data_IF_485447811295
#
_entry.id   IF_485447811295
#
_cell.length_a   1.000
_cell.length_b   1.000
_cell.length_c   1.000
_cell.angle_alpha   90.00
_cell.angle_beta   90.00
_cell.angle_gamma   90.00
#
_symmetry.space_group_name_H-M   'P 1'
#
loop_
_entity.id
_entity.type
_entity.pdbx_description
1 polymer ?
#
# COMPACT_ATOMS: atom_id res chain seq x y z
N UNK A 1 57.53 -21.51 19.84
CA UNK A 1 56.60 -22.18 20.49
C UNK A 1 56.01 -21.50 21.58
N UNK A 2 55.38 -20.52 22.03
CA UNK A 2 54.64 -19.60 23.29
C UNK A 2 54.10 -18.28 22.99
N UNK A 3 53.18 -18.27 22.67
CA UNK A 3 51.81 -16.87 22.95
C UNK A 3 50.69 -17.08 22.40
N UNK A 4 49.92 -17.95 23.42
CA UNK A 4 48.32 -18.15 23.03
C UNK A 4 47.99 -18.58 24.78
N UNK A 5 48.48 -17.91 25.76
CA UNK A 5 47.46 -18.13 27.17
C UNK A 5 47.10 -16.72 27.50
N UNK A 6 47.39 -15.35 27.28
CA UNK A 6 46.58 -14.14 28.10
C UNK A 6 45.71 -13.25 27.72
N UNK A 7 44.89 -13.87 26.62
CA UNK A 7 43.82 -13.57 26.31
C UNK A 7 42.12 -13.58 26.94
N UNK A 8 43.26 -15.28 27.95
CA UNK A 8 41.40 -16.24 28.96
C UNK A 8 41.55 -15.23 29.74
N UNK A 9 42.33 -14.50 30.69
CA UNK A 9 42.12 -13.59 31.59
C UNK A 9 41.42 -12.53 31.88
N UNK A 10 40.72 -11.99 31.13
CA UNK A 10 39.85 -10.84 31.03
C UNK A 10 38.70 -11.28 30.89
N UNK A 11 38.05 -12.60 30.64
CA UNK A 11 36.73 -12.85 30.58
C UNK A 11 36.27 -13.20 31.76
N UNK A 12 36.42 -13.19 32.52
CA UNK A 12 36.07 -14.17 34.28
C UNK A 12 36.25 -12.72 35.36
N UNK A 13 36.29 -11.40 35.24
CA UNK A 13 36.08 -10.61 35.91
C UNK A 13 34.64 -9.72 35.56
N UNK A 14 33.74 -9.82 34.85
CA UNK A 14 32.49 -9.31 34.56
C UNK A 14 31.05 -10.28 35.00
N UNK A 15 31.25 -11.20 35.24
CA UNK A 15 30.17 -11.87 36.06
C UNK A 15 29.89 -11.64 37.12
N UNK A 16 30.77 -11.35 37.78
CA UNK A 16 30.54 -11.11 39.26
C UNK A 16 29.65 -9.85 39.72
N UNK A 17 29.10 -8.89 38.68
CA UNK A 17 28.71 -7.71 39.36
C UNK A 17 27.12 -7.17 38.41
N UNK A 18 26.01 -8.52 37.98
CA UNK A 18 24.70 -8.37 38.05
C UNK A 18 24.14 -9.13 39.18
N UNK A 19 23.88 -8.71 40.10
CA UNK A 19 23.18 -9.10 41.73
C UNK A 19 22.19 -7.55 41.56
N UNK A 20 21.00 -7.51 40.77
CA UNK A 20 19.77 -6.98 41.34
C UNK A 20 18.90 -7.24 40.22
N UNK A 21 18.26 -8.52 40.05
CA UNK A 21 17.20 -8.69 39.09
C UNK A 21 15.98 -8.11 39.92
N UNK A 22 15.15 -7.41 39.83
CA UNK A 22 13.73 -7.18 39.88
C UNK A 22 13.12 -8.41 39.41
N UNK A 23 11.98 -8.82 40.26
CA UNK A 23 11.13 -10.09 39.76
C UNK A 23 9.87 -9.32 38.83
N UNK A 24 10.13 -10.36 37.30
CA UNK A 24 9.48 -9.78 36.36
C UNK A 24 7.92 -9.88 36.76
N UNK A 25 7.34 -9.31 36.59
CA UNK A 25 6.00 -8.93 36.91
C UNK A 25 4.99 -9.89 35.69
N UNK A 26 3.96 -10.82 36.55
CA UNK A 26 3.41 -11.58 35.55
C UNK A 26 3.23 -10.97 34.29
N UNK A 27 3.95 -11.97 32.97
CA UNK A 27 3.58 -11.89 31.81
C UNK A 27 2.05 -11.58 31.70
N UNK A 28 1.46 -10.54 30.83
CA UNK A 28 0.77 -10.06 31.15
C UNK A 28 0.73 -10.40 28.99
N UNK A 29 -0.34 -11.41 29.13
CA UNK A 29 -0.52 -11.96 27.43
C UNK A 29 -0.69 -10.46 26.99
N UNK A 30 0.91 -10.34 25.96
CA UNK A 30 1.09 -9.30 24.77
C UNK A 30 -0.48 -10.19 23.71
N UNK A 31 -1.47 -9.52 24.15
CA UNK A 31 -2.52 -9.78 22.97
C UNK A 31 -1.78 -8.23 21.64
N UNK A 32 -0.48 -9.32 20.55
CA UNK A 32 -0.24 -8.62 19.39
C UNK A 32 -1.85 -7.78 18.69
N UNK A 33 -1.99 -6.80 19.07
CA UNK A 33 -2.90 -6.32 18.61
C UNK A 33 -2.46 -6.17 16.99
N UNK A 34 -3.91 -7.06 16.77
CA UNK A 34 -3.44 -6.99 15.13
C UNK A 34 -3.98 -5.54 14.52
N UNK A 35 -3.33 -5.76 13.53
CA UNK A 35 -2.68 -4.48 12.24
C UNK A 35 -4.69 -3.98 12.67
N UNK A 36 -4.30 -2.37 12.96
CA UNK A 36 -5.12 -1.85 13.71
C UNK A 36 -6.57 -1.79 12.33
N UNK A 37 -7.68 -2.37 13.05
CA UNK A 37 -8.59 -2.76 11.56
C UNK A 37 -9.01 -1.60 10.86
N UNK A 38 -9.19 -1.34 9.84
CA UNK A 38 -9.73 -0.38 9.02
C UNK A 38 -10.24 0.60 9.53
N UNK A 39 -11.38 0.42 9.89
CA UNK A 39 -12.54 0.80 10.92
C UNK A 39 -11.69 1.85 12.49
N UNK A 40 -10.73 1.18 12.94
CA UNK A 40 -9.80 1.90 13.91
C UNK A 40 -9.07 3.25 13.13
N UNK A 41 -8.37 3.00 12.36
CA UNK A 41 -8.10 3.61 11.28
C UNK A 41 -8.77 4.96 10.58
N UNK A 42 -10.37 4.01 10.12
CA UNK A 42 -10.87 5.13 9.52
C UNK A 42 -11.45 6.07 11.42
N UNK A 43 -11.89 5.33 12.18
CA UNK A 43 -12.25 6.54 13.14
C UNK A 43 -11.28 7.17 14.05
N UNK A 44 -9.59 7.10 13.97
CA UNK A 44 -8.79 7.70 14.19
C UNK A 44 -8.41 9.15 13.57
N UNK A 45 -8.61 8.55 11.92
CA UNK A 45 -8.49 9.64 10.98
C UNK A 45 -9.61 10.70 10.58
N UNK A 46 -11.12 10.47 11.19
CA UNK A 46 -11.93 11.13 11.35
C UNK A 46 -12.39 11.96 12.87
N UNK A 47 -11.52 11.29 14.06
CA UNK A 47 -11.43 11.91 15.17
C UNK A 47 -10.12 13.30 15.12
N UNK A 48 -9.05 12.66 14.08
CA UNK A 48 -8.48 13.98 14.16
C UNK A 48 -8.31 14.77 13.02
N UNK A 49 -9.07 14.62 12.45
CA UNK A 49 -10.18 15.79 11.45
C UNK A 49 -10.72 17.15 12.06
N UNK A 50 -11.21 16.76 13.15
CA UNK A 50 -11.41 17.86 14.02
C UNK A 50 -10.46 18.48 14.79
N UNK A 51 -9.38 18.03 14.60
CA UNK A 51 -8.05 18.87 15.27
C UNK A 51 -7.49 19.44 13.81
N UNK A 52 -7.24 18.93 13.14
CA UNK A 52 -7.14 19.45 11.73
C UNK A 52 -7.77 20.58 11.31
N UNK A 53 -9.05 20.79 11.30
CA UNK A 53 -9.89 21.69 11.27
C UNK A 53 -9.39 22.96 11.81
N UNK A 54 -9.27 22.78 13.37
CA UNK A 54 -8.82 23.43 14.55
C UNK A 54 -7.39 24.47 14.23
N UNK A 55 -6.81 23.91 13.43
CA UNK A 55 -5.60 24.05 13.19
C UNK A 55 -5.46 25.27 11.79
N UNK A 56 -6.45 25.45 11.47
CA UNK A 56 -6.83 25.97 9.99
C UNK A 56 -6.93 27.73 10.66
N UNK A 57 -5.80 28.33 10.81
CA UNK A 57 -5.83 29.60 11.01
C UNK A 57 -6.24 30.71 9.84
N UNK A 58 -7.28 31.29 10.06
CA UNK A 58 -7.79 32.37 9.38
C UNK A 58 -6.69 33.53 9.24
N UNK A 59 -5.58 33.52 8.46
CA UNK A 59 -5.31 34.48 8.70
C UNK A 59 -5.98 36.20 7.75
N UNK A 60 -5.57 36.91 8.44
CA UNK A 60 -6.64 37.92 8.12
C UNK A 60 -6.83 38.82 6.55
N UNK A 61 -7.70 38.39 6.09
CA UNK A 61 -8.52 38.98 4.83
C UNK A 61 -7.74 39.62 3.95
N UNK A 62 -8.06 39.36 3.00
CA UNK A 62 -8.46 40.02 1.54
C UNK A 62 -8.87 39.43 0.34
N UNK A 63 -10.78 39.24 0.32
CA UNK A 63 -11.20 39.49 -1.17
C UNK A 63 -11.65 37.82 -1.71
N UNK A 64 -12.94 37.44 -1.83
CA UNK A 64 -12.99 36.23 -2.89
C UNK A 64 -12.90 34.80 -2.05
N UNK A 65 -13.60 34.77 -0.74
CA UNK A 65 -13.73 33.92 0.06
C UNK A 65 -12.88 32.36 0.53
N UNK A 66 -11.63 33.06 0.96
CA UNK A 66 -10.62 31.95 1.94
C UNK A 66 -11.57 30.42 2.35
N UNK A 67 -13.19 30.55 2.56
CA UNK A 67 -13.55 29.82 3.30
C UNK A 67 -13.85 28.75 1.91
N UNK A 68 -14.09 28.89 1.01
CA UNK A 68 -14.42 28.11 -0.58
C UNK A 68 -13.16 27.59 -1.33
N UNK A 69 -12.12 27.92 -0.52
CA UNK A 69 -10.41 27.25 -0.65
C UNK A 69 -10.66 26.40 0.19
N UNK A 70 -10.74 26.73 1.57
CA UNK A 70 -10.39 25.83 2.73
C UNK A 70 -11.30 24.33 2.89
N UNK A 71 -13.29 24.66 1.97
CA UNK A 71 -13.79 23.75 1.93
C UNK A 71 -13.56 22.78 0.77
N UNK A 72 -12.85 23.18 0.11
CA UNK A 72 -12.63 22.59 -1.65
C UNK A 72 -11.37 21.90 -0.99
N UNK A 73 -10.15 22.45 0.15
CA UNK A 73 -9.08 21.66 0.08
C UNK A 73 -9.62 20.33 1.45
N UNK A 74 -10.45 20.71 2.14
CA UNK A 74 -10.74 19.69 3.14
C UNK A 74 -10.87 18.69 2.55
N UNK A 75 -12.56 18.57 1.14
CA UNK A 75 -13.34 17.87 0.34
C UNK A 75 -12.16 16.99 -0.65
N UNK A 76 -11.16 18.08 -0.38
CA UNK A 76 -10.01 17.35 -1.45
C UNK A 76 -9.56 15.96 -0.55
N UNK A 77 -9.08 16.65 0.38
CA UNK A 77 -7.62 15.56 1.64
C UNK A 77 -9.04 14.20 1.68
N UNK A 78 -10.01 14.63 2.51
CA UNK A 78 -11.09 13.51 2.51
C UNK A 78 -11.48 12.58 1.02
N UNK A 79 -11.13 13.10 -0.25
CA UNK A 79 -11.06 12.08 -1.44
C UNK A 79 -10.42 11.51 -1.31
N UNK A 80 -9.04 12.02 -0.87
CA UNK A 80 -7.65 11.25 -1.42
C UNK A 80 -7.83 10.18 -0.33
N UNK A 81 -8.36 10.33 0.96
CA UNK A 81 -8.31 9.35 2.24
C UNK A 81 -9.05 8.50 1.52
N UNK A 82 -10.35 8.61 1.68
CA UNK A 82 -11.53 7.67 0.91
C UNK A 82 -11.01 6.85 -0.25
N UNK A 83 -10.33 7.47 -0.96
CA UNK A 83 -9.60 6.63 -2.55
C UNK A 83 -8.58 5.84 -1.97
N UNK A 84 -7.69 6.13 -0.71
CA UNK A 84 -6.90 5.11 -0.73
C UNK A 84 -7.11 3.92 0.04
N UNK A 85 -8.34 4.08 0.97
CA UNK A 85 -8.67 2.88 1.49
C UNK A 85 -9.63 1.98 0.55
N UNK A 86 -10.50 2.62 -0.37
CA UNK A 86 -11.28 2.02 -1.46
C UNK A 86 -9.98 1.24 -2.46
N UNK A 87 -8.98 2.06 -2.58
CA UNK A 87 -8.10 1.12 -3.48
C UNK A 87 -7.35 0.00 -2.99
N UNK A 88 -7.03 -0.05 -1.60
CA UNK A 88 -7.00 -0.58 -0.71
C UNK A 88 -7.43 -1.81 -0.57
N UNK A 89 -8.73 -2.15 -0.03
CA UNK A 89 -9.76 -2.76 -0.25
C UNK A 89 -9.89 -3.53 -1.48
N UNK A 90 -10.19 -2.74 -2.90
CA UNK A 90 -10.20 -3.21 -3.95
C UNK A 90 -9.10 -4.25 -4.15
N UNK A 91 -7.62 -3.19 -4.50
CA UNK A 91 -6.53 -4.58 -4.47
C UNK A 91 -6.53 -5.71 -4.22
N UNK A 92 -6.46 -5.44 -2.59
CA UNK A 92 -6.44 -7.14 -1.65
C UNK A 92 -7.71 -8.12 -2.50
N UNK A 93 -9.22 -7.52 -2.94
CA UNK A 93 -10.16 -8.13 -3.35
C UNK A 93 -9.56 -8.62 -4.77
N UNK A 94 -9.59 -7.77 -5.60
CA UNK A 94 -8.86 -8.44 -7.00
C UNK A 94 -7.42 -9.43 -6.71
N UNK A 95 -6.65 -9.41 -5.83
CA UNK A 95 -5.82 -10.21 -5.32
C UNK A 95 -6.51 -11.79 -5.22
N UNK A 96 -7.07 -11.72 -4.34
CA UNK A 96 -7.84 -12.70 -3.52
C UNK A 96 -9.10 -13.87 -4.69
N UNK A 97 -9.06 -13.47 -4.85
CA UNK A 97 -10.26 -13.56 -6.37
C UNK A 97 -10.02 -14.05 -7.31
N UNK A 98 -8.21 -13.53 -7.73
CA UNK A 98 -7.67 -13.66 -9.07
C UNK A 98 -8.71 -13.06 -10.25
N UNK A 99 -9.31 -11.79 -10.16
CA UNK A 99 -9.81 -11.23 -10.72
C UNK A 99 -9.13 -10.87 -12.15
N UNK A 100 -7.88 -10.66 -12.13
CA UNK A 100 -6.88 -10.14 -12.44
C UNK A 100 -5.85 -11.18 -13.55
N UNK A 101 -6.09 -11.31 -14.70
CA UNK A 101 -5.29 -12.31 -15.17
C UNK A 101 -3.82 -12.01 -14.97
N UNK A 102 -2.75 -13.22 -14.80
CA UNK A 102 -1.16 -12.77 -15.09
C UNK A 102 -0.62 -11.98 -16.13
N UNK A 103 -1.19 -12.08 -17.36
CA UNK A 103 -1.38 -11.57 -18.51
C UNK A 103 -1.24 -9.94 -18.35
N UNK A 104 -2.53 -9.03 -17.60
CA UNK A 104 -2.31 -8.00 -17.74
C UNK A 104 -1.22 -7.64 -16.36
N UNK A 105 -0.82 -6.86 -17.28
CA UNK A 105 0.34 -5.71 -16.21
C UNK A 105 -0.05 -4.32 -16.08
N UNK A 106 -1.33 -3.97 -16.66
CA UNK A 106 -1.58 -2.22 -15.87
C UNK A 106 -2.22 -2.47 -14.90
N UNK A 107 -2.03 -1.32 -13.94
CA UNK A 107 -2.71 -1.57 -12.76
C UNK A 107 -2.43 -2.53 -11.84
N UNK A 108 -1.65 -3.20 -12.10
CA UNK A 108 -1.03 -4.26 -11.17
C UNK A 108 0.01 -4.29 -10.20
N UNK A 109 0.12 -4.96 -9.22
CA UNK A 109 1.45 -4.50 -8.29
C UNK A 109 2.31 -5.22 -8.63
N UNK A 110 3.74 -4.67 -8.70
CA UNK A 110 5.12 -5.18 -9.11
C UNK A 110 5.15 -5.56 -10.66
N UNK A 111 4.36 -5.01 -11.36
CA UNK A 111 4.53 -5.51 -12.63
C UNK A 111 4.65 -4.33 -13.27
N UNK A 112 5.84 -3.75 -14.15
CA UNK A 112 6.11 -2.97 -14.92
C UNK A 112 5.27 -2.92 -16.49
N UNK A 113 5.72 -2.31 -17.23
CA UNK A 113 5.01 -2.09 -18.28
C UNK A 113 6.27 -2.30 -19.55
N UNK A 114 7.95 -2.31 -19.05
CA UNK A 114 8.73 -2.82 -19.54
C UNK A 114 8.73 -4.01 -19.57
N UNK A 115 8.53 -5.38 -18.20
CA UNK A 115 8.41 -6.64 -18.36
C UNK A 115 7.31 -7.23 -19.64
N UNK A 116 6.26 -6.42 -19.64
CA UNK A 116 5.08 -6.83 -20.21
C UNK A 116 5.21 -7.41 -21.99
N UNK A 117 6.34 -5.79 -22.41
CA UNK A 117 6.93 -6.11 -23.72
C UNK A 117 8.16 -7.08 -23.82
N UNK A 118 8.65 -7.25 -22.91
CA UNK A 118 9.66 -8.35 -23.15
C UNK A 118 8.97 -9.79 -23.46
N UNK A 119 8.28 -9.62 -22.31
CA UNK A 119 7.54 -11.09 -22.14
C UNK A 119 6.41 -11.26 -23.52
N UNK A 120 6.38 -10.13 -24.14
CA UNK A 120 5.41 -9.92 -25.38
C UNK A 120 6.15 -10.90 -26.63
N UNK A 121 7.82 -9.58 -26.84
CA UNK A 121 9.03 -10.31 -28.33
C UNK A 121 9.25 -11.62 -27.68
N UNK A 122 9.50 -11.81 -26.68
CA UNK A 122 10.32 -13.29 -26.38
C UNK A 122 9.10 -14.65 -27.19
N UNK A 123 7.70 -14.29 -26.34
CA UNK A 123 6.80 -15.01 -26.77
C UNK A 123 6.63 -15.08 -28.71
N UNK A 124 6.36 -13.74 -28.75
CA UNK A 124 6.25 -13.90 -30.75
C UNK A 124 7.81 -14.44 -31.09
N UNK A 125 8.87 -14.09 -30.84
CA UNK A 125 10.35 -14.48 -31.43
C UNK A 125 10.23 -16.30 -31.17
N UNK A 126 9.94 -16.66 -30.18
CA UNK A 126 9.74 -18.15 -30.31
C UNK A 126 8.52 -18.46 -31.00
N UNK A 127 7.67 -18.17 -31.11
CA UNK A 127 6.89 -18.25 -32.38
C UNK A 127 7.15 -18.91 -33.53
N UNK A 128 7.85 -17.39 -34.07
CA UNK A 128 8.50 -17.18 -35.57
C UNK A 128 9.57 -18.07 -35.76
N UNK A 129 10.37 -18.26 -34.46
CA UNK A 129 11.57 -19.45 -34.13
C UNK A 129 11.10 -21.37 -34.57
N UNK A 130 10.11 -21.28 -34.54
CA UNK A 130 9.07 -22.45 -34.69
C UNK A 130 9.33 -22.75 -36.24
N UNK A 131 8.95 -21.70 -37.07
CA UNK A 131 8.34 -21.38 -38.10
C UNK A 131 6.50 -21.58 -38.22
N UNK A 132 6.10 -20.91 -37.14
CA UNK A 132 4.61 -20.96 -37.25
C UNK A 132 4.14 -19.33 -37.74
N UNK A 133 3.12 -19.48 -38.34
CA UNK A 133 2.20 -17.80 -39.00
C UNK A 133 2.21 -17.25 -37.28
N UNK A 134 2.66 -15.53 -37.46
CA UNK A 134 2.35 -15.56 -36.23
C UNK A 134 2.12 -13.84 -36.49
N UNK A 135 0.72 -13.27 -36.47
CA UNK A 135 0.33 -12.03 -36.29
C UNK A 135 0.04 -11.53 -35.11
N UNK A 136 -0.02 -9.99 -35.46
CA UNK A 136 -0.25 -8.97 -34.06
C UNK A 136 -1.21 -8.16 -33.86
N UNK A 137 -2.28 -8.06 -32.84
CA UNK A 137 -3.29 -7.01 -32.90
C UNK A 137 -3.38 -6.01 -31.72
N UNK A 138 -2.89 -4.73 -32.38
CA UNK A 138 -3.13 -3.75 -30.98
C UNK A 138 -4.45 -3.04 -31.28
N UNK A 139 -4.89 -3.31 -30.09
CA UNK A 139 -6.07 -2.28 -29.48
C UNK A 139 -6.01 -1.52 -28.64
N UNK A 140 -6.94 -0.64 -28.73
CA UNK A 140 -7.25 0.84 -27.82
C UNK A 140 -8.48 0.75 -27.61
N UNK A 141 -8.97 1.59 -26.55
CA UNK A 141 -10.22 2.17 -26.13
C UNK A 141 -10.34 3.58 -26.15
N UNK A 142 -11.10 4.05 -26.98
CA UNK A 142 -12.06 5.38 -27.10
C UNK A 142 -12.05 5.94 -25.51
N UNK A 143 -11.51 6.86 -24.83
CA UNK A 143 -12.25 7.04 -23.66
C UNK A 143 -13.10 6.47 -22.64
N UNK A 144 -11.19 5.07 -22.40
CA UNK A 144 -12.12 3.96 -21.44
C UNK A 144 -12.46 4.50 -20.23
N UNK A 145 -11.92 5.42 -19.61
CA UNK A 145 -12.83 5.53 -18.04
C UNK A 145 -14.46 6.32 -17.91
N UNK A 146 -14.24 7.09 -19.11
CA UNK A 146 -15.35 7.81 -19.33
C UNK A 146 -16.33 7.40 -20.02
N UNK A 147 -16.18 6.09 -20.39
CA UNK A 147 -17.51 5.64 -21.53
C UNK A 147 -17.93 3.82 -20.37
N UNK A 148 -17.05 3.80 -19.28
CA UNK A 148 -17.93 3.12 -18.70
C UNK A 148 -18.98 2.58 -17.46
N UNK A 149 -19.98 2.13 -17.95
CA UNK A 149 -21.54 2.16 -17.35
C UNK A 149 -20.82 2.18 -16.04
N UNK A 150 -22.02 2.91 -15.48
CA UNK A 150 -22.02 2.40 -13.65
C UNK A 150 -23.00 1.27 -13.27
N UNK A 151 -23.97 0.91 -14.26
CA UNK A 151 -24.60 0.07 -13.18
C UNK A 151 -23.66 -1.64 -13.81
N UNK A 152 -23.17 -1.68 -14.79
CA UNK A 152 -22.17 -2.28 -15.38
C UNK A 152 -21.00 -2.55 -14.36
N UNK A 153 -20.24 -1.61 -14.01
CA UNK A 153 -19.50 -1.75 -12.94
C UNK A 153 -19.27 -1.66 -11.54
N UNK A 154 -20.38 -1.58 -10.97
CA UNK A 154 -21.32 -1.71 -9.46
C UNK A 154 -21.66 -3.12 -9.50
N UNK A 155 -22.74 -3.97 -11.11
CA UNK A 155 -22.59 -5.32 -10.90
C UNK A 155 -21.42 -5.91 -10.77
N UNK A 156 -20.06 -5.95 -11.40
CA UNK A 156 -18.92 -6.16 -11.43
C UNK A 156 -18.01 -6.52 -10.22
N UNK A 157 -18.19 -5.17 -9.48
CA UNK A 157 -17.50 -5.01 -8.22
C UNK A 157 -18.53 -5.82 -6.77
N UNK A 158 -19.68 -5.80 -7.04
CA UNK A 158 -20.79 -6.93 -6.20
C UNK A 158 -20.11 -8.07 -6.46
N UNK A 159 -19.94 -8.72 -7.91
CA UNK A 159 -19.79 -10.30 -8.50
C UNK A 159 -18.46 -11.12 -7.71
N UNK A 160 -17.54 -10.12 -7.89
CA UNK A 160 -16.01 -10.17 -7.79
C UNK A 160 -16.15 -10.84 -5.88
#
# INVERSE_FOLDING_TARGET
MARGREAAAQAETWEHQAGDKEKPFPYEDHQEVNSPTRELLLHLLLTNMDEVIKDAKTGDSVGFSDHALVDFTTLRYMGQIVEGILLEDMSMHMEDWEVIRDSQHGFSKGKACLNKLIVFYNGVTASVEKGRATDVIYLDFYKAFDTVSHNILAANVERS
#
